data_IF_001576815176
#
_entry.id   IF_001576815176
#
_cell.length_a   1.000
_cell.length_b   1.000
_cell.length_c   1.000
_cell.angle_alpha   90.00
_cell.angle_beta   90.00
_cell.angle_gamma   90.00
#
_symmetry.space_group_name_H-M   'P 1'
#
loop_
_entity.id
_entity.type
_entity.pdbx_description
1 polymer ?
#
# COMPACT_ATOMS: atom_id res chain seq x y z
N UNK A 1 16.09 -39.82 -8.98
CA UNK A 1 16.25 -39.94 -7.68
C UNK A 1 16.46 -38.57 -7.32
N UNK A 2 15.62 -37.78 -7.30
CA UNK A 2 15.88 -36.10 -6.66
C UNK A 2 14.39 -35.59 -6.40
N UNK A 3 13.77 -35.77 -5.48
CA UNK A 3 12.22 -35.02 -5.23
C UNK A 3 12.34 -34.00 -5.22
N UNK A 4 11.26 -33.57 -5.93
CA UNK A 4 11.36 -31.74 -5.84
C UNK A 4 9.46 -31.42 -5.54
N UNK A 5 10.01 -31.07 -3.99
CA UNK A 5 8.62 -30.56 -3.44
C UNK A 5 8.68 -28.73 -3.55
N UNK A 6 8.17 -28.28 -4.46
CA UNK A 6 7.87 -26.87 -4.40
C UNK A 6 6.38 -27.17 -4.47
N UNK A 7 5.61 -26.92 -2.80
CA UNK A 7 4.34 -26.70 -2.32
C UNK A 7 4.18 -24.85 -2.83
N UNK A 8 3.57 -24.84 -4.02
CA UNK A 8 2.78 -23.55 -3.49
C UNK A 8 2.17 -23.77 -2.45
N UNK A 9 1.56 -22.92 -1.75
CA UNK A 9 1.21 -22.66 -0.65
C UNK A 9 -0.15 -21.45 -0.87
N UNK A 10 -0.99 -21.30 -2.36
CA UNK A 10 -1.55 -20.10 -2.36
C UNK A 10 -3.47 -20.70 -2.75
N UNK A 11 -3.42 -21.95 -2.48
CA UNK A 11 -4.85 -22.53 -3.39
C UNK A 11 -5.76 -22.52 -2.06
N UNK A 12 -5.75 -22.31 -0.67
CA UNK A 12 -6.57 -22.39 0.21
C UNK A 12 -7.76 -21.49 0.44
N UNK A 13 -7.59 -20.40 0.32
CA UNK A 13 -8.55 -19.54 1.08
C UNK A 13 -9.91 -19.00 0.16
N UNK A 14 -9.95 -19.41 -1.02
CA UNK A 14 -10.94 -19.07 -2.24
C UNK A 14 -11.76 -19.67 -2.15
N UNK A 15 -11.59 -21.29 -1.89
CA UNK A 15 -12.04 -22.59 -2.72
C UNK A 15 -13.11 -23.06 -0.79
N UNK A 16 -12.39 -22.22 0.34
CA UNK A 16 -13.74 -22.05 1.10
C UNK A 16 -14.76 -21.55 1.66
N UNK A 17 -14.56 -19.95 0.82
CA UNK A 17 -15.37 -18.84 0.68
C UNK A 17 -16.76 -19.31 -0.58
N UNK A 18 -16.24 -19.86 -1.21
CA UNK A 18 -17.07 -20.70 -2.65
C UNK A 18 -18.40 -21.64 -1.87
N UNK A 19 -17.28 -22.77 -0.92
CA UNK A 19 -18.21 -23.77 -0.51
C UNK A 19 -19.70 -23.64 0.33
N UNK A 20 -19.36 -21.82 1.14
CA UNK A 20 -20.27 -21.87 2.26
C UNK A 20 -21.53 -21.21 1.42
N UNK A 21 -21.20 -20.91 0.43
CA UNK A 21 -22.73 -19.58 0.16
C UNK A 21 -23.58 -20.46 -0.49
N UNK A 22 -23.28 -21.93 -1.49
CA UNK A 22 -24.32 -22.20 -2.27
C UNK A 22 -25.10 -23.34 -1.31
N UNK A 23 -24.17 -23.87 -0.05
CA UNK A 23 -25.63 -25.00 0.76
C UNK A 23 -26.21 -24.25 1.59
N UNK A 24 -26.19 -22.91 1.67
CA UNK A 24 -26.89 -22.31 2.80
C UNK A 24 -27.79 -21.57 2.26
N UNK A 25 -27.98 -20.93 0.90
CA UNK A 25 -28.58 -20.49 -0.45
C UNK A 25 -29.57 -21.42 -0.83
N UNK A 26 -29.38 -22.51 -0.91
CA UNK A 26 -30.42 -24.09 -1.10
C UNK A 26 -31.00 -23.89 -0.25
N UNK A 27 -30.77 -24.26 0.93
CA UNK A 27 -31.10 -24.28 2.34
C UNK A 27 -32.26 -23.63 2.72
N UNK A 28 -32.51 -22.00 2.70
CA UNK A 28 -33.35 -21.07 2.61
C UNK A 28 -34.53 -20.98 1.48
N UNK A 29 -34.26 -21.48 0.05
CA UNK A 29 -34.54 -21.64 -0.81
C UNK A 29 -36.16 -22.54 -0.67
N UNK A 30 -35.82 -23.36 -0.11
CA UNK A 30 -36.84 -24.88 0.54
C UNK A 30 -37.07 -24.70 1.14
N UNK A 31 -36.67 -23.95 1.82
CA UNK A 31 -37.94 -23.61 3.57
C UNK A 31 -38.55 -22.57 2.50
N UNK A 32 -38.12 -21.79 1.91
CA UNK A 32 -39.07 -20.48 1.40
C UNK A 32 -40.63 -21.32 0.42
N UNK A 33 -40.06 -22.13 -0.21
CA UNK A 33 -41.02 -23.07 -0.86
C UNK A 33 -42.29 -23.70 0.05
N UNK A 34 -41.23 -24.13 1.01
CA UNK A 34 -42.46 -24.93 1.67
C UNK A 34 -43.50 -24.25 2.41
N UNK A 35 -42.98 -23.09 3.29
CA UNK A 35 -43.84 -22.20 3.53
C UNK A 35 -44.87 -21.42 2.41
N UNK A 36 -44.60 -21.22 1.16
CA UNK A 36 -45.55 -20.49 0.18
C UNK A 36 -46.72 -21.53 -0.16
N UNK A 37 -45.97 -23.11 -0.22
CA UNK A 37 -47.12 -24.28 -0.03
C UNK A 37 -48.35 -24.09 1.05
N UNK A 38 -47.55 -24.10 2.28
CA UNK A 38 -48.57 -24.17 3.54
C UNK A 38 -49.43 -22.78 3.11
N UNK A 39 -49.39 -21.59 2.62
CA UNK A 39 -49.94 -20.51 2.45
C UNK A 39 -51.07 -21.47 1.56
N UNK A 40 -50.62 -21.52 0.47
CA UNK A 40 -51.74 -21.83 -0.70
C UNK A 40 -52.58 -22.61 -0.31
N UNK A 41 -52.32 -23.97 0.57
CA UNK A 41 -53.53 -24.70 1.36
C UNK A 41 -53.96 -24.47 2.21
N UNK A 42 -53.70 -23.11 3.02
CA UNK A 42 -54.60 -22.04 3.86
C UNK A 42 -55.85 -21.10 3.44
N UNK A 43 -55.26 -20.54 2.02
CA UNK A 43 -55.95 -19.95 1.08
C UNK A 43 -57.26 -20.55 0.80
N UNK A 44 -56.77 -21.57 0.49
CA UNK A 44 -58.12 -23.00 -0.23
C UNK A 44 -58.97 -23.28 0.70
N UNK A 45 -58.98 -22.96 2.07
CA UNK A 45 -59.71 -23.77 3.02
C UNK A 45 -60.79 -22.51 3.49
N UNK A 46 -60.19 -21.14 3.19
CA UNK A 46 -60.73 -19.94 4.29
C UNK A 46 -62.21 -19.53 2.86
N UNK A 47 -63.00 -18.82 4.39
CA UNK A 47 -63.96 -18.01 3.50
C UNK A 47 -63.26 -16.65 3.28
N UNK A 48 -64.40 -15.97 2.01
CA UNK A 48 -63.63 -14.97 1.51
C UNK A 48 -62.85 -13.49 2.27
N UNK A 49 -63.71 -13.53 3.57
CA UNK A 49 -62.67 -12.70 4.32
C UNK A 49 -61.40 -12.80 4.86
N UNK A 50 -61.31 -14.00 5.00
CA UNK A 50 -59.73 -15.27 5.38
C UNK A 50 -59.12 -14.87 4.60
N UNK A 51 -59.48 -15.10 3.24
CA UNK A 51 -58.65 -14.88 1.89
C UNK A 51 -58.36 -13.47 1.73
N UNK A 52 -58.75 -12.38 1.80
CA UNK A 52 -58.72 -11.40 1.59
C UNK A 52 -57.53 -10.30 2.75
N UNK A 53 -57.30 -10.89 4.18
CA UNK A 53 -56.72 -10.94 5.44
C UNK A 53 -55.11 -12.03 5.06
N UNK A 54 -55.45 -12.95 4.22
CA UNK A 54 -54.31 -13.74 3.67
C UNK A 54 -53.52 -13.10 2.84
N UNK A 55 -53.92 -12.06 1.82
CA UNK A 55 -53.28 -11.82 1.00
C UNK A 55 -52.73 -10.37 1.41
N UNK A 56 -53.40 -9.51 2.42
CA UNK A 56 -52.72 -8.18 2.91
C UNK A 56 -51.29 -8.79 3.76
N UNK A 57 -52.04 -9.65 4.84
CA UNK A 57 -50.30 -10.35 5.24
C UNK A 57 -49.35 -10.64 4.11
N UNK A 58 -49.39 -11.34 3.01
CA UNK A 58 -48.38 -11.79 2.13
C UNK A 58 -48.22 -10.77 1.39
N UNK A 59 -48.81 -9.60 1.21
CA UNK A 59 -48.03 -8.37 0.89
C UNK A 59 -47.23 -7.89 1.73
N UNK A 60 -47.63 -7.53 2.77
CA UNK A 60 -46.97 -6.89 4.04
C UNK A 60 -45.25 -7.82 4.20
N UNK A 61 -45.26 -9.08 3.97
CA UNK A 61 -44.47 -10.35 4.26
C UNK A 61 -43.40 -10.02 2.83
N UNK A 62 -44.09 -9.94 2.00
CA UNK A 62 -43.56 -9.84 0.27
C UNK A 62 -42.56 -8.50 0.38
N UNK A 63 -43.36 -7.22 0.87
CA UNK A 63 -42.65 -6.16 0.96
C UNK A 63 -41.42 -6.02 1.96
N UNK A 64 -41.64 -6.44 3.28
CA UNK A 64 -40.83 -6.76 4.09
C UNK A 64 -39.31 -7.51 3.70
N UNK A 65 -40.02 -8.91 3.12
CA UNK A 65 -38.80 -9.36 2.22
C UNK A 65 -37.72 -8.43 0.93
N UNK A 66 -38.46 -7.55 0.59
CA UNK A 66 -38.12 -6.97 -0.39
C UNK A 66 -37.01 -5.82 0.16
N UNK A 67 -37.69 -4.92 0.92
CA UNK A 67 -36.72 -4.14 2.31
C UNK A 67 -35.56 -5.12 2.54
N UNK A 68 -35.73 -6.04 2.89
CA UNK A 68 -34.36 -6.60 3.82
C UNK A 68 -33.15 -7.47 2.96
N UNK A 69 -33.62 -7.64 1.57
CA UNK A 69 -33.18 -7.90 0.72
C UNK A 69 -32.49 -6.82 -0.24
N UNK A 70 -33.17 -5.30 -0.34
CA UNK A 70 -33.15 -4.23 -0.79
C UNK A 70 -31.72 -3.72 0.00
N UNK A 71 -32.01 -3.86 1.27
CA UNK A 71 -31.08 -3.56 2.62
C UNK A 71 -29.11 -4.66 2.79
N UNK A 72 -29.64 -5.88 1.95
CA UNK A 72 -28.55 -6.74 2.40
C UNK A 72 -27.75 -6.68 1.15
N UNK A 73 -28.46 -6.26 -0.20
CA UNK A 73 -27.64 -5.55 -0.70
C UNK A 73 -26.78 -4.54 -0.98
N UNK A 74 -27.37 -3.52 -0.71
CA UNK A 74 -26.51 -2.05 -0.43
C UNK A 74 -25.57 -2.67 0.55
N UNK A 75 -25.44 -3.18 2.14
CA UNK A 75 -25.13 -3.47 2.78
C UNK A 75 -23.63 -4.29 1.96
N UNK A 76 -23.91 -5.25 1.46
CA UNK A 76 -23.14 -6.34 0.24
C UNK A 76 -22.19 -5.23 -0.98
N UNK A 77 -22.79 -4.37 -1.49
CA UNK A 77 -22.23 -3.38 -2.32
C UNK A 77 -20.89 -2.45 -1.26
N UNK A 78 -21.58 -2.20 -0.37
CA UNK A 78 -20.53 -1.14 0.31
C UNK A 78 -19.56 -1.83 1.08
N UNK A 79 -19.36 -2.89 1.49
CA UNK A 79 -18.94 -4.44 1.77
C UNK A 79 -17.53 -4.10 0.62
N UNK A 80 -18.44 -4.67 -0.20
CA UNK A 80 -17.11 -4.70 -1.41
C UNK A 80 -16.33 -3.58 -1.79
N UNK A 81 -16.96 -2.21 -1.80
CA UNK A 81 -16.35 -1.08 -2.22
C UNK A 81 -15.24 -1.17 -0.99
N UNK A 82 -15.74 -1.43 0.49
CA UNK A 82 -14.81 -1.29 1.12
C UNK A 82 -13.39 -1.45 1.15
N UNK A 83 -13.93 -2.87 1.01
CA UNK A 83 -12.99 -4.19 0.81
C UNK A 83 -11.95 -3.81 -0.67
N UNK A 84 -12.07 -3.27 -1.51
CA UNK A 84 -11.51 -2.65 -2.17
C UNK A 84 -10.42 -1.74 -2.17
N UNK A 85 -11.08 -0.63 -1.18
CA UNK A 85 -10.06 0.57 -0.44
C UNK A 85 -9.61 -0.12 0.22
N UNK A 86 -9.44 -1.13 0.96
CA UNK A 86 -9.24 -2.01 2.01
C UNK A 86 -7.47 -2.16 1.12
N UNK A 87 -7.96 -3.08 0.32
CA UNK A 87 -6.85 -3.69 -0.71
C UNK A 87 -6.02 -3.00 -1.14
N UNK A 88 -6.40 -1.56 -2.02
CA UNK A 88 -5.82 -0.74 -2.73
C UNK A 88 -4.66 0.47 -1.70
N UNK A 89 -5.12 0.11 -0.48
CA UNK A 89 -4.78 1.19 0.97
C UNK A 89 -3.34 0.26 1.10
N UNK A 90 -3.57 -0.99 1.57
CA UNK A 90 -2.31 -2.26 1.77
C UNK A 90 -1.64 -2.42 1.06
N UNK A 91 -1.92 -2.52 0.15
CA UNK A 91 -1.21 -2.48 -1.34
C UNK A 91 0.24 -1.27 -0.78
N UNK A 92 0.02 0.31 -1.45
CA UNK A 92 0.38 1.24 -0.98
C UNK A 92 1.05 1.34 0.30
N UNK A 93 0.68 0.57 1.45
CA UNK A 93 1.63 0.75 2.61
C UNK A 93 2.22 -0.36 2.64
N UNK A 94 2.35 -1.55 1.85
CA UNK A 94 3.24 -2.33 1.64
C UNK A 94 4.51 -1.84 1.04
N UNK A 95 3.99 -1.53 0.11
CA UNK A 95 4.89 -0.63 -1.33
C UNK A 95 5.94 0.83 -0.46
N UNK A 96 5.25 1.11 0.38
CA UNK A 96 6.17 2.31 1.05
C UNK A 96 7.05 1.68 2.40
N UNK A 97 5.97 0.61 3.52
CA UNK A 97 6.92 -0.19 4.21
C UNK A 97 8.34 -0.81 3.45
N UNK A 98 8.49 -1.42 2.24
CA UNK A 98 9.52 -1.99 2.23
C UNK A 98 10.66 -0.53 1.45
N UNK A 99 9.51 0.11 0.79
CA UNK A 99 10.54 1.52 0.50
C UNK A 99 11.29 1.88 1.72
N UNK A 100 10.90 2.05 2.90
CA UNK A 100 11.42 2.61 4.32
C UNK A 100 12.26 1.71 4.84
N UNK A 101 12.18 0.17 4.57
CA UNK A 101 12.96 -0.02 5.75
C UNK A 101 14.17 -0.23 4.60
N UNK A 102 14.21 -0.39 3.09
CA UNK A 102 15.58 -0.18 2.17
C UNK A 102 16.16 0.99 2.11
N UNK A 103 14.92 2.10 2.55
CA UNK A 103 15.96 3.43 2.71
C UNK A 103 16.61 3.32 4.43
N UNK A 104 16.05 2.61 5.08
CA UNK A 104 16.82 2.63 6.58
C UNK A 104 17.97 2.01 6.50
N UNK A 105 18.21 1.16 5.41
CA UNK A 105 19.58 0.15 4.73
C UNK A 105 20.28 0.98 4.45
N UNK A 106 19.93 1.48 3.75
CA UNK A 106 20.80 2.63 2.55
C UNK A 106 21.61 3.40 3.68
N UNK A 107 20.85 4.15 4.59
CA UNK A 107 21.31 4.98 5.51
C UNK A 107 21.87 4.60 6.26
N UNK A 108 21.77 3.53 6.74
CA UNK A 108 23.55 2.39 7.27
C UNK A 108 24.36 2.46 6.99
N UNK A 109 24.76 2.51 5.77
CA UNK A 109 25.48 2.11 5.04
C UNK A 109 26.02 3.40 4.37
N UNK A 110 25.42 5.09 4.87
CA UNK A 110 26.38 6.05 4.20
C UNK A 110 27.46 6.57 4.90
N UNK A 111 27.60 5.76 6.85
CA UNK A 111 29.00 5.55 7.12
C UNK A 111 30.36 5.02 6.24
N UNK A 112 29.61 4.13 5.60
CA UNK A 112 30.59 3.52 5.07
C UNK A 112 31.30 4.30 3.62
N UNK A 113 30.54 4.97 2.88
CA UNK A 113 30.48 5.97 1.58
C UNK A 113 31.69 6.96 2.39
N UNK A 114 30.90 7.32 3.29
CA UNK A 114 32.02 8.85 4.07
C UNK A 114 33.06 7.87 4.09
N UNK A 115 33.60 7.32 5.19
CA UNK A 115 34.75 6.64 5.25
C UNK A 115 35.32 6.55 3.84
N UNK A 116 35.08 5.84 2.77
CA UNK A 116 35.39 5.95 1.59
C UNK A 116 35.83 7.12 0.59
N UNK A 117 35.05 8.08 1.04
CA UNK A 117 35.42 9.22 0.92
C UNK A 117 36.63 9.72 1.08
N UNK A 118 36.81 9.73 2.77
CA UNK A 118 37.89 10.27 3.07
C UNK A 118 39.50 9.44 2.85
N UNK A 119 39.06 7.92 2.59
CA UNK A 119 40.19 7.27 2.43
C UNK A 119 40.43 7.57 0.27
N UNK A 120 39.59 7.70 -0.14
CA UNK A 120 39.85 8.03 -1.51
C UNK A 120 40.73 9.35 -1.68
N UNK A 121 40.60 10.45 -0.56
CA UNK A 121 41.30 11.25 -0.72
C UNK A 121 43.07 11.17 -0.29
N UNK A 122 43.12 10.25 0.55
CA UNK A 122 44.10 9.93 0.71
C UNK A 122 45.13 8.90 0.26
N UNK A 123 44.19 7.49 -0.39
CA UNK A 123 44.71 6.52 -1.57
C UNK A 123 44.01 6.25 -2.60
N UNK A 124 43.91 7.57 -3.48
CA UNK A 124 42.95 7.10 -4.49
C UNK A 124 43.06 6.25 -5.50
N UNK A 125 44.25 5.66 -5.76
CA UNK A 125 44.37 4.41 -6.79
C UNK A 125 43.72 3.06 -5.95
N UNK A 126 44.27 3.17 -4.67
CA UNK A 126 43.23 2.15 -3.90
C UNK A 126 42.22 2.05 -3.51
N UNK A 127 41.57 3.16 -3.54
CA UNK A 127 39.98 2.92 -3.08
C UNK A 127 39.03 3.39 -4.02
N UNK A 128 39.41 4.09 -4.95
CA UNK A 128 38.46 4.81 -6.03
C UNK A 128 37.52 3.24 -6.73
N UNK A 129 38.24 2.18 -6.91
CA UNK A 129 37.62 0.92 -7.77
C UNK A 129 36.65 0.76 -6.75
N UNK A 130 36.76 0.41 -5.32
CA UNK A 130 35.83 -0.20 -4.45
C UNK A 130 35.02 0.86 -3.90
N UNK A 131 35.00 1.94 -3.81
CA UNK A 131 34.01 3.31 -3.65
C UNK A 131 32.91 2.99 -4.77
N UNK A 132 33.65 3.04 -6.23
CA UNK A 132 33.00 3.24 -7.30
C UNK A 132 31.88 2.16 -7.57
N UNK A 133 32.61 0.72 -6.95
CA UNK A 133 31.76 -0.35 -7.16
C UNK A 133 30.98 -0.71 -6.38
N UNK A 134 31.00 0.17 -5.01
CA UNK A 134 30.20 -0.17 -3.74
C UNK A 134 28.47 1.11 -4.41
N UNK A 135 29.33 2.23 -4.56
CA UNK A 135 27.84 3.54 -5.07
C UNK A 135 27.16 3.06 -6.50
N UNK A 136 27.72 2.28 -7.61
CA UNK A 136 27.36 1.70 -8.72
C UNK A 136 26.64 0.54 -8.15
N UNK A 137 26.68 -0.47 -7.19
CA UNK A 137 25.81 -1.09 -6.93
C UNK A 137 24.50 -0.53 -6.12
N UNK A 138 24.63 0.78 -4.90
CA UNK A 138 23.62 1.28 -4.49
C UNK A 138 23.09 2.07 -5.34
N UNK A 139 23.47 2.61 -6.77
CA UNK A 139 22.90 3.70 -7.50
C UNK A 139 21.66 2.56 -8.46
N UNK A 140 22.31 1.52 -8.51
CA UNK A 140 21.16 0.53 -9.56
C UNK A 140 20.43 0.46 -8.25
N UNK A 141 20.09 0.54 -7.11
CA UNK A 141 19.08 -0.02 -5.84
C UNK A 141 18.23 1.29 -5.85
N UNK A 142 18.57 2.51 -6.41
CA UNK A 142 18.07 3.73 -6.16
C UNK A 142 18.54 4.73 -4.95
N UNK A 143 19.65 4.90 -4.52
CA UNK A 143 20.49 5.58 -4.72
C UNK A 143 20.70 6.84 -5.74
N UNK A 144 20.88 8.26 -5.27
CA UNK A 144 21.44 9.25 -6.12
C UNK A 144 21.83 9.68 -4.30
N UNK A 145 23.22 10.62 -5.61
CA UNK A 145 24.01 11.44 -5.04
C UNK A 145 23.88 12.76 -5.54
N UNK A 146 23.28 13.64 -4.42
CA UNK A 146 23.15 14.98 -4.72
C UNK A 146 24.22 15.83 -5.35
N UNK A 147 24.08 16.45 -6.60
CA UNK A 147 25.03 17.89 -7.17
C UNK A 147 24.43 18.52 -7.00
N UNK A 148 25.19 19.62 -5.49
CA UNK A 148 24.56 20.80 -5.37
C UNK A 148 26.00 22.09 -5.57
N UNK A 149 27.01 21.71 -6.11
CA UNK A 149 27.70 22.62 -6.02
C UNK A 149 27.07 23.32 -7.47
N UNK A 150 27.80 24.85 -6.82
CA UNK A 150 27.09 26.06 -7.86
C UNK A 150 25.59 26.04 -8.12
N UNK A 151 24.53 25.58 -7.03
CA UNK A 151 23.77 25.65 -7.25
C UNK A 151 22.85 26.28 -6.22
N UNK A 152 21.12 26.75 -6.26
CA UNK A 152 21.11 27.84 -5.44
C UNK A 152 20.48 26.92 -4.32
N UNK A 153 20.86 27.86 -2.99
CA UNK A 153 20.92 26.72 -1.48
C UNK A 153 19.21 26.51 -1.55
N UNK A 154 19.12 25.08 -1.20
CA UNK A 154 17.53 24.60 -1.15
C UNK A 154 17.81 24.02 0.55
N UNK A 155 17.07 24.86 1.34
CA UNK A 155 17.03 23.93 2.41
C UNK A 155 16.34 22.22 2.92
N UNK A 156 15.62 22.03 2.07
CA UNK A 156 15.15 20.72 1.95
C UNK A 156 15.81 19.90 1.55
N UNK A 157 17.39 20.00 0.96
CA UNK A 157 18.51 19.15 0.12
C UNK A 157 19.84 19.53 0.73
N UNK A 158 20.21 20.74 1.32
CA UNK A 158 21.25 20.85 2.31
C UNK A 158 21.26 21.27 3.64
N UNK A 159 22.24 21.12 4.59
CA UNK A 159 22.28 22.34 5.68
C UNK A 159 23.70 23.17 5.66
N UNK A 160 23.58 24.25 5.83
CA UNK A 160 24.26 25.30 5.84
C UNK A 160 25.39 25.30 6.85
N UNK A 161 26.24 24.84 6.76
CA UNK A 161 27.14 24.54 8.07
C UNK A 161 28.40 26.47 8.04
N UNK A 162 28.66 26.14 6.99
CA UNK A 162 29.60 27.35 7.10
C UNK A 162 29.05 28.61 5.82
N UNK A 163 29.33 29.45 6.19
CA UNK A 163 28.95 30.81 5.51
C UNK A 163 29.97 31.92 5.01
N UNK A 164 29.83 32.40 3.69
CA UNK A 164 31.16 33.38 3.29
C UNK A 164 30.17 34.07 2.98
N UNK A 165 31.18 35.45 3.07
CA UNK A 165 30.03 36.53 2.57
C UNK A 165 30.24 36.55 0.97
N UNK A 166 29.30 36.61 0.45
CA UNK A 166 28.56 36.88 -1.30
C UNK A 166 28.76 38.53 -1.60
N UNK A 167 28.54 38.88 -2.69
CA UNK A 167 27.72 39.70 -3.35
C UNK A 167 26.05 39.99 -2.72
N UNK A 168 25.81 39.90 -1.89
CA UNK A 168 24.11 40.26 -0.97
C UNK A 168 22.95 39.51 -1.97
N UNK A 169 23.37 38.25 -3.35
CA UNK A 169 22.39 37.54 -3.97
C UNK A 169 21.81 36.56 -3.16
N UNK A 170 21.27 35.87 -3.77
CA UNK A 170 20.11 34.82 -3.21
C UNK A 170 21.55 33.88 -2.62
N UNK A 171 21.45 32.60 -1.63
CA UNK A 171 22.90 31.89 -1.21
C UNK A 171 23.43 30.84 -2.26
N UNK A 172 23.99 30.53 -2.65
CA UNK A 172 24.80 29.51 -3.17
C UNK A 172 25.69 28.98 -2.65
N UNK A 173 25.45 26.88 -3.09
CA UNK A 173 26.51 26.04 -2.59
C UNK A 173 27.81 26.46 -3.21
N UNK A 174 29.12 27.25 -2.28
CA UNK A 174 29.96 27.23 -2.71
C UNK A 174 30.85 25.88 -2.96
N UNK A 175 30.74 24.88 -1.45
CA UNK A 175 31.36 23.87 -1.69
C UNK A 175 30.63 23.13 -1.06
N UNK A 176 31.03 21.42 -1.25
CA UNK A 176 29.90 20.45 -0.26
C UNK A 176 30.90 20.03 0.63
N UNK A 177 30.53 19.86 1.76
CA UNK A 177 31.53 19.64 3.10
C UNK A 177 31.10 18.03 2.91
N UNK A 178 29.77 17.77 2.63
CA UNK A 178 29.33 16.08 2.90
C UNK A 178 28.29 15.96 2.24
N UNK A 179 28.67 15.12 1.50
CA UNK A 179 27.66 14.29 0.50
C UNK A 179 26.53 14.13 1.05
N UNK A 180 25.42 14.61 0.12
CA UNK A 180 24.17 14.27 0.36
C UNK A 180 23.46 13.00 -0.56
N UNK A 181 22.44 12.42 -0.03
CA UNK A 181 21.79 11.49 -0.57
C UNK A 181 20.06 11.36 -0.36
N UNK A 182 19.75 11.15 -1.65
CA UNK A 182 18.59 9.96 -1.82
C UNK A 182 18.42 9.12 -1.94
N UNK A 183 17.35 8.30 -1.37
CA UNK A 183 16.57 6.91 -2.05
C UNK A 183 15.46 7.40 -2.85
N UNK A 184 15.27 7.29 -4.08
CA UNK A 184 14.09 6.61 -4.65
C UNK A 184 13.00 7.81 -5.00
N UNK A 185 13.80 9.49 -4.52
CA UNK A 185 13.65 10.93 -4.60
C UNK A 185 13.53 11.59 -3.57
N UNK A 186 13.60 10.52 -2.34
CA UNK A 186 13.21 10.56 -1.08
C UNK A 186 14.68 10.93 -0.18
N UNK A 187 14.66 12.17 0.53
CA UNK A 187 16.04 12.38 0.75
C UNK A 187 16.32 11.43 2.06
N UNK A 188 17.54 10.83 2.12
CA UNK A 188 18.05 10.17 2.72
C UNK A 188 19.17 10.98 4.61
N UNK A 189 19.66 11.60 3.50
CA UNK A 189 20.86 12.73 4.41
C UNK A 189 20.88 14.18 3.51
N UNK A 190 20.54 14.96 3.80
CA UNK A 190 20.74 16.17 3.40
C UNK A 190 22.69 16.68 3.32
N UNK A 191 23.04 17.05 2.32
CA UNK A 191 24.41 17.71 1.81
C UNK A 191 24.93 18.32 3.54
N UNK A 192 25.64 18.50 3.30
CA UNK A 192 26.43 19.56 4.66
C UNK A 192 27.19 20.75 3.68
N UNK A 193 27.03 21.46 3.83
CA UNK A 193 27.64 22.92 2.46
C UNK A 193 28.21 24.11 2.79
N UNK A 194 29.12 24.60 2.41
CA UNK A 194 29.26 26.12 2.22
C UNK A 194 28.56 26.89 1.10
N UNK A 195 27.99 28.23 1.89
CA UNK A 195 27.02 28.61 1.52
C UNK A 195 28.00 29.81 1.17
N UNK A 196 27.71 30.76 -0.02
CA UNK A 196 27.82 32.17 -0.34
C UNK A 196 26.93 33.08 -1.03
N UNK A 197 27.05 34.12 -0.07
CA UNK A 197 25.48 35.04 -0.25
C UNK A 197 25.93 35.94 0.27
#
# INVERSE_FOLDING_TARGET
MTDDTNRNADGGLDDEFAAFDEAELLADRTSEMSRLRALDDTIAAADAADVEAAQEAIEHDVETLLSERDSFKDIALRLQADFDNYRRRMATQQADDVQRATGKFAEALLPVLDACEAAFLQHPGEVEPIFNLLLGQLKKLGLETMNLHEQPFDPNLAEAVLHEPGDGGEPVVSEVLRSGYTWNGRVLRAAMVKVRG
#
